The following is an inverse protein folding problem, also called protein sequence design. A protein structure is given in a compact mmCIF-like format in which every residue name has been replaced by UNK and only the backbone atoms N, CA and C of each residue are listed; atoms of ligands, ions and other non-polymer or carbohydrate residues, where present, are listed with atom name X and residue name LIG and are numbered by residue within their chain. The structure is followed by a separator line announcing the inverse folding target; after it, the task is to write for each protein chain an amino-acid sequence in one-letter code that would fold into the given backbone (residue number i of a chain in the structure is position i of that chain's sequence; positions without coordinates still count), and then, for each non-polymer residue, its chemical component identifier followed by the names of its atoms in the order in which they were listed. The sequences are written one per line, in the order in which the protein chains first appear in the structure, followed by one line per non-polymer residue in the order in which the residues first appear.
data_IF_134628814859
#
_entry.id   IF_134628814859
#
_cell.length_a   1.000
_cell.length_b   1.000
_cell.length_c   1.000
_cell.angle_alpha   90.00
_cell.angle_beta   90.00
_cell.angle_gamma   90.00
#
_symmetry.space_group_name_H-M   'P 1'
#
loop_
_entity.id
_entity.type
_entity.pdbx_description
1 polymer ?
#
# COMPACT_ATOMS: atom_id res chain seq x y z
N UNK A 1 2.15 0.45 13.79
CA UNK A 1 1.97 0.76 12.84
C UNK A 1 2.51 -0.11 11.49
N UNK A 2 3.49 -1.34 12.12
CA UNK A 2 4.02 -2.15 10.77
C UNK A 2 3.06 -3.45 11.20
N UNK A 3 1.82 -3.61 11.29
CA UNK A 3 0.70 -5.03 10.74
C UNK A 3 -0.24 -4.02 9.96
N UNK A 4 0.44 -3.03 8.91
CA UNK A 4 -0.63 -2.72 7.84
C UNK A 4 0.07 -3.11 6.45
N UNK A 5 0.99 -3.47 6.55
CA UNK A 5 2.08 -4.35 5.65
C UNK A 5 2.26 -5.45 5.44
N UNK A 6 2.02 -6.27 6.28
CA UNK A 6 2.15 -7.32 6.32
C UNK A 6 1.14 -8.49 5.55
N UNK A 7 -0.11 -7.77 5.27
CA UNK A 7 -0.39 -8.75 4.08
C UNK A 7 -0.59 -8.24 2.64
N UNK A 8 0.55 -7.60 2.18
CA UNK A 8 0.74 -7.30 1.12
C UNK A 8 2.32 -8.24 0.53
N UNK A 9 1.98 -8.35 -0.95
CA UNK A 9 3.00 -9.18 -1.47
C UNK A 9 3.84 -8.20 -2.16
N UNK A 10 5.05 -8.36 -2.44
CA UNK A 10 6.08 -7.92 -2.96
C UNK A 10 6.00 -6.70 -3.99
N UNK A 11 4.59 -6.33 -4.81
CA UNK A 11 4.16 -5.19 -5.73
C UNK A 11 3.21 -4.52 -5.12
N UNK A 12 2.99 -5.01 -3.43
CA UNK A 12 2.08 -3.94 -2.60
C UNK A 12 0.71 -3.89 -2.61
N UNK A 13 0.95 -5.28 -3.15
CA UNK A 13 -1.12 -5.99 -3.16
C UNK A 13 -1.41 -6.43 -2.29
N UNK A 14 -2.61 -6.69 -1.72
CA UNK A 14 -2.94 -7.77 -0.56
C UNK A 14 -2.99 -9.05 -1.15
N UNK A 15 -2.84 -10.00 -0.26
CA UNK A 15 -2.79 -11.06 -0.57
C UNK A 15 -3.82 -11.99 -0.62
N UNK A 16 -3.97 -12.98 -1.09
CA UNK A 16 -5.35 -13.56 -1.73
C UNK A 16 -4.76 -14.42 -0.14
N UNK A 17 -6.41 -14.17 0.73
CA UNK A 17 -6.76 -15.43 1.88
C UNK A 17 -6.48 -14.79 3.02
N UNK A 18 -5.83 -13.43 2.97
CA UNK A 18 -5.49 -12.64 3.77
C UNK A 18 -6.53 -11.89 4.50
N UNK A 19 -6.46 -12.04 5.90
CA UNK A 19 -7.73 -11.74 7.00
C UNK A 19 -7.38 -10.02 7.21
N UNK A 20 -8.31 -9.27 6.53
CA UNK A 20 -8.17 -7.95 6.63
C UNK A 20 -9.27 -7.26 7.33
N UNK A 21 -9.03 -6.17 8.00
CA UNK A 21 -10.07 -5.48 8.73
C UNK A 21 -9.80 -3.63 8.16
N UNK A 22 -10.61 -2.42 9.00
CA UNK A 22 -10.73 -1.16 8.59
C UNK A 22 -9.40 -0.70 8.67
N UNK A 23 -8.71 0.18 7.86
CA UNK A 23 -7.98 0.28 8.18
C UNK A 23 -6.26 -0.04 7.33
N UNK A 24 -6.55 -1.17 7.26
CA UNK A 24 -5.65 -2.53 6.42
C UNK A 24 -5.65 -1.81 4.93
N UNK A 25 -4.59 -1.78 4.95
CA UNK A 25 -3.99 -1.27 3.41
C UNK A 25 -4.05 -2.41 2.40
N UNK A 26 -4.88 -2.43 1.14
CA UNK A 26 -5.24 -3.44 0.16
C UNK A 26 -4.52 -3.29 -1.02
N UNK A 27 -3.87 -2.04 -1.30
CA UNK A 27 -2.85 -1.23 -2.62
C UNK A 27 -1.94 -0.28 -1.57
N UNK A 28 -0.79 -0.95 -1.74
CA UNK A 28 0.77 0.28 -1.79
C UNK A 28 1.02 0.88 -2.13
N UNK A 29 0.92 2.05 -2.71
CA UNK A 29 1.20 2.67 -4.01
C UNK A 29 2.07 4.33 -2.94
N UNK A 30 3.31 3.68 -3.73
CA UNK A 30 4.13 4.92 -3.36
C UNK A 30 4.70 5.92 -4.71
N UNK A 31 4.13 6.78 -4.86
CA UNK A 31 4.07 7.79 -5.83
C UNK A 31 5.59 8.87 -5.37
N UNK A 32 6.43 8.64 -5.77
CA UNK A 32 7.78 9.24 -5.44
C UNK A 32 7.71 10.80 -6.16
N UNK A 33 7.68 11.81 -5.14
CA UNK A 33 7.51 13.19 -5.24
C UNK A 33 9.59 13.38 -5.81
N UNK A 34 9.78 13.66 -7.52
CA UNK A 34 10.84 14.15 -8.07
C UNK A 34 10.80 15.52 -7.67
N UNK A 35 11.07 15.98 -6.23
CA UNK A 35 11.58 17.21 -5.80
C UNK A 35 13.65 17.15 -6.29
N UNK A 36 13.54 17.91 -6.93
CA UNK A 36 15.14 17.62 -7.47
C UNK A 36 16.09 18.65 -6.97
N UNK A 37 16.36 18.69 -5.55
CA UNK A 37 17.27 19.33 -4.93
C UNK A 37 18.32 19.16 -4.40
N UNK A 38 19.69 19.33 -4.56
CA UNK A 38 20.77 19.10 -4.07
C UNK A 38 21.34 17.77 -3.28
N UNK A 39 22.31 17.35 -3.91
CA UNK A 39 23.23 16.72 -2.69
C UNK A 39 23.41 16.65 -0.93
N UNK A 40 23.72 15.61 -0.95
CA UNK A 40 23.90 15.08 0.87
C UNK A 40 23.46 14.99 1.85
N UNK A 41 21.99 14.93 1.72
CA UNK A 41 21.22 14.40 2.29
C UNK A 41 20.43 12.75 2.14
N UNK A 42 20.63 11.78 2.89
CA UNK A 42 20.30 10.76 2.45
C UNK A 42 18.99 10.63 1.98
N UNK A 43 18.59 10.44 1.11
CA UNK A 43 17.56 10.11 0.11
C UNK A 43 16.37 9.84 1.04
N UNK A 44 15.24 10.46 1.57
CA UNK A 44 14.27 10.56 2.15
C UNK A 44 13.75 10.97 1.44
N UNK A 45 12.66 9.56 -0.10
CA UNK A 45 12.57 10.11 -0.98
C UNK A 45 11.05 10.38 -0.13
N UNK A 46 10.65 11.72 -0.24
CA UNK A 46 9.18 12.20 0.00
C UNK A 46 7.86 11.78 -0.62
N UNK A 47 7.93 10.12 -0.90
CA UNK A 47 7.18 9.66 -1.48
C UNK A 47 5.48 10.00 -0.68
N UNK A 48 4.98 10.21 -1.37
CA UNK A 48 3.17 10.80 -1.09
C UNK A 48 2.72 9.22 -1.20
N UNK A 49 2.31 8.45 -0.35
CA UNK A 49 1.51 7.34 0.37
C UNK A 49 -0.16 7.85 -0.36
N UNK A 50 -0.33 7.07 -1.68
CA UNK A 50 -1.51 6.79 -1.98
C UNK A 50 -1.86 6.08 -2.18
N UNK A 51 -2.32 5.23 -0.74
CA UNK A 51 -2.53 3.95 -0.62
C UNK A 51 -4.23 3.75 -0.23
N UNK A 52 -4.40 3.13 -1.23
CA UNK A 52 -6.07 2.56 -1.18
C UNK A 52 -6.12 1.10 0.43
N UNK A 53 -7.00 1.73 1.24
CA UNK A 53 -7.37 1.08 2.35
C UNK A 53 -8.92 0.68 2.34
N UNK A 54 -9.23 -0.47 3.01
CA UNK A 54 -10.23 -0.78 3.16
C UNK A 54 -11.25 -0.18 4.11
N UNK A 55 -12.38 0.20 3.50
CA UNK A 55 -13.43 1.27 4.22
C UNK A 55 -14.00 1.16 5.71
N UNK A 56 -14.38 1.98 6.72
CA UNK A 56 -14.47 1.84 8.11
C UNK A 56 -16.03 0.74 8.03
N UNK A 57 -15.66 -0.37 9.10
CA UNK A 57 -16.82 -1.29 8.94
C UNK A 57 -16.43 -2.70 8.58
N UNK A 58 -15.76 -2.66 7.50
CA UNK A 58 -15.16 -3.56 6.92
C UNK A 58 -14.11 -4.47 7.48
N UNK A 59 -14.70 -6.22 7.67
CA UNK A 59 -13.61 -7.23 7.97
C UNK A 59 -14.10 -8.61 7.55
N UNK A 60 -13.07 -9.40 6.90
CA UNK A 60 -13.43 -10.68 5.62
C UNK A 60 -12.24 -10.92 5.72
N UNK A 61 -11.99 -11.74 4.00
CA UNK A 61 -11.08 -12.49 3.90
C UNK A 61 -10.58 -12.32 2.34
N UNK A 62 -9.85 -11.79 1.87
CA UNK A 62 -9.70 -11.50 0.24
C UNK A 62 -9.81 -12.72 -0.10
N UNK A 63 -10.75 -12.84 -0.59
CA UNK A 63 -11.15 -14.22 -2.05
C UNK A 63 -10.94 -14.24 -3.29
N UNK A 64 -10.45 -12.91 -3.65
CA UNK A 64 -10.07 -12.63 -5.44
C UNK A 64 -8.89 -11.29 -5.35
N UNK A 65 -8.25 -11.38 -6.09
CA UNK A 65 -7.36 -10.27 -6.58
C UNK A 65 -7.10 -10.47 -8.18
N UNK A 66 -7.86 -9.58 -8.83
CA UNK A 66 -7.41 -9.49 -10.17
C UNK A 66 -6.95 -8.15 -10.53
N UNK A 67 -5.50 -8.31 -11.74
CA UNK A 67 -5.65 -6.93 -12.44
C UNK A 67 -6.23 -6.72 -13.56
N UNK A 68 -6.76 -5.16 -13.89
CA UNK A 68 -7.21 -5.11 -14.77
C UNK A 68 -6.54 -3.94 -15.62
N UNK A 69 -5.52 -3.80 -16.59
CA UNK A 69 -4.54 -3.05 -17.30
C UNK A 69 -6.34 -2.71 -18.03
N UNK A 70 -5.73 -1.06 -18.78
CA UNK A 70 -6.50 -0.63 -19.60
C UNK A 70 -5.65 -0.27 -20.86
#
# INVERSE_FOLDING_TARGET
EAHLLYNLDKNGIVMLGSWVKTGNILEGKLMPQVEKESSYALEVSTSKETCLKLPIGGRGRVIDVRWVQK
#
